data_IF_742488580973
#
_entry.id   IF_742488580973
#
_cell.length_a   1.000
_cell.length_b   1.000
_cell.length_c   1.000
_cell.angle_alpha   90.00
_cell.angle_beta   90.00
_cell.angle_gamma   90.00
#
_symmetry.space_group_name_H-M   'P 1'
#
loop_
_entity.id
_entity.type
_entity.pdbx_description
1 polymer ?
#
# COMPACT_ATOMS: atom_id res chain seq x y z
N UNK A 1 -26.70 13.41 -25.57
CA UNK A 1 -25.07 12.98 -25.40
C UNK A 1 -24.07 13.91 -25.40
N UNK A 2 -23.53 14.75 -25.73
CA UNK A 2 -22.77 15.66 -25.66
C UNK A 2 -22.59 16.85 -24.13
N UNK A 3 -24.12 17.02 -24.36
CA UNK A 3 -24.03 18.18 -22.95
C UNK A 3 -23.32 17.09 -21.47
N UNK A 4 -24.41 15.89 -21.53
CA UNK A 4 -24.12 15.37 -20.39
C UNK A 4 -22.69 15.22 -20.55
N UNK A 5 -21.82 14.67 -21.44
CA UNK A 5 -20.25 14.26 -21.29
C UNK A 5 -19.11 15.66 -20.66
N UNK A 6 -19.62 17.09 -21.31
CA UNK A 6 -19.15 18.00 -21.32
C UNK A 6 -19.71 18.51 -19.54
N UNK A 7 -20.39 17.93 -19.09
CA UNK A 7 -20.63 18.19 -17.28
C UNK A 7 -20.08 17.35 -16.46
N UNK A 8 -19.87 16.14 -17.08
CA UNK A 8 -19.17 15.12 -16.33
C UNK A 8 -17.86 15.34 -16.04
N UNK A 9 -16.91 15.98 -17.26
CA UNK A 9 -15.67 16.45 -17.57
C UNK A 9 -15.73 17.84 -16.65
N UNK A 10 -16.35 18.76 -16.49
CA UNK A 10 -16.39 19.98 -15.57
C UNK A 10 -16.79 19.87 -14.46
N UNK A 11 -17.65 18.56 -13.74
CA UNK A 11 -17.97 18.35 -12.49
C UNK A 11 -16.46 17.58 -12.17
N UNK A 12 -15.77 16.96 -12.31
CA UNK A 12 -14.29 16.56 -12.15
C UNK A 12 -13.17 17.16 -12.24
N UNK A 13 -13.40 18.43 -13.96
CA UNK A 13 -11.92 19.46 -13.37
C UNK A 13 -11.88 20.15 -12.00
N UNK A 14 -13.52 21.02 -11.45
CA UNK A 14 -13.72 21.34 -10.27
C UNK A 14 -13.46 20.88 -8.73
N UNK A 15 -13.10 19.06 -9.34
CA UNK A 15 -12.84 18.07 -8.09
C UNK A 15 -11.32 17.66 -8.32
N UNK A 16 -10.98 17.95 -8.92
CA UNK A 16 -9.41 17.44 -9.28
C UNK A 16 -7.96 17.60 -7.94
N UNK A 17 -8.61 19.36 -7.78
CA UNK A 17 -7.68 20.04 -7.11
C UNK A 17 -7.63 19.40 -5.70
N UNK A 18 -9.00 19.94 -5.38
CA UNK A 18 -9.54 19.65 -3.89
C UNK A 18 -8.74 17.84 -3.44
N UNK A 19 -9.31 16.93 -4.43
CA UNK A 19 -9.32 15.59 -4.35
C UNK A 19 -7.63 15.14 -4.20
N UNK A 20 -7.19 15.96 -4.72
CA UNK A 20 -5.46 15.73 -4.80
C UNK A 20 -5.31 16.15 -3.21
N UNK A 21 -4.99 17.33 -3.14
CA UNK A 21 -4.81 17.81 -1.95
C UNK A 21 -5.03 17.18 -1.04
N UNK A 22 -6.62 16.47 -0.78
CA UNK A 22 -6.73 15.84 0.51
C UNK A 22 -6.37 14.92 0.60
N UNK A 23 -6.08 14.16 -0.59
CA UNK A 23 -5.17 12.60 -0.57
C UNK A 23 -4.01 12.82 -0.01
N UNK A 24 -3.31 13.73 -0.08
CA UNK A 24 -1.62 13.84 0.52
C UNK A 24 -1.82 13.95 1.69
N UNK A 25 -2.64 15.48 2.09
CA UNK A 25 -3.08 15.65 3.57
C UNK A 25 -3.84 14.13 4.48
N UNK A 26 -4.53 13.59 3.62
CA UNK A 26 -4.90 12.46 4.73
C UNK A 26 -3.92 11.50 4.49
N UNK A 27 -2.83 11.36 4.17
CA UNK A 27 -2.32 10.16 3.75
C UNK A 27 -0.58 10.85 4.96
N UNK A 28 -0.27 12.00 5.03
CA UNK A 28 0.71 12.51 5.66
C UNK A 28 -0.23 12.44 6.70
N UNK A 29 -1.29 12.80 6.97
CA UNK A 29 -1.76 12.80 8.87
C UNK A 29 -1.66 11.20 9.23
N UNK A 30 -1.75 9.89 8.51
CA UNK A 30 -2.00 8.84 9.10
C UNK A 30 -0.49 8.93 9.23
N UNK A 31 0.72 8.50 8.40
CA UNK A 31 1.95 9.13 8.12
C UNK A 31 2.32 9.61 9.79
N UNK A 32 2.59 10.43 9.87
CA UNK A 32 2.65 11.63 11.18
C UNK A 32 1.86 10.97 12.49
N UNK A 33 0.88 10.50 12.26
CA UNK A 33 -0.05 9.74 13.37
C UNK A 33 0.99 8.60 13.75
N UNK A 34 1.46 7.35 12.84
CA UNK A 34 2.21 6.71 13.01
C UNK A 34 3.83 6.97 13.67
N UNK A 35 4.22 8.29 13.26
CA UNK A 35 5.82 8.24 13.69
C UNK A 35 5.55 8.70 15.80
N UNK A 36 3.91 9.53 15.75
CA UNK A 36 3.93 9.81 17.22
C UNK A 36 3.59 8.62 17.70
N UNK A 37 2.98 7.43 17.76
CA UNK A 37 3.26 6.38 18.40
C UNK A 37 4.25 5.42 18.57
N UNK A 38 4.88 5.28 17.54
CA UNK A 38 6.07 4.41 17.24
C UNK A 38 7.14 5.28 18.51
N UNK A 39 7.01 6.74 18.64
CA UNK A 39 7.69 7.31 19.88
C UNK A 39 7.22 6.91 21.37
N UNK A 40 6.13 6.37 21.26
CA UNK A 40 5.89 6.18 22.51
C UNK A 40 6.11 4.39 23.14
N UNK A 41 6.95 3.65 21.97
CA UNK A 41 6.83 2.45 21.91
C UNK A 41 8.54 2.21 21.55
N UNK A 42 9.34 2.58 22.40
CA UNK A 42 10.80 2.45 22.18
C UNK A 42 11.40 1.34 22.56
N UNK A 43 10.87 0.54 23.29
CA UNK A 43 11.79 -0.52 24.20
C UNK A 43 10.85 -1.97 23.33
N UNK A 44 9.58 -1.96 23.10
CA UNK A 44 9.21 -3.49 22.19
C UNK A 44 8.15 -3.58 23.64
N UNK A 45 8.49 -3.27 24.89
CA UNK A 45 7.70 -3.98 26.15
C UNK A 45 5.98 -3.15 26.20
N UNK A 46 5.15 -3.71 26.50
CA UNK A 46 3.66 -3.12 26.43
C UNK A 46 3.59 -2.62 27.59
N UNK A 47 4.12 -3.04 28.59
CA UNK A 47 4.62 -1.95 29.96
C UNK A 47 4.80 -1.00 29.69
N UNK A 48 6.09 -0.99 29.49
CA UNK A 48 6.43 0.53 28.88
C UNK A 48 5.69 1.58 27.84
N UNK A 49 5.34 1.26 26.93
CA UNK A 49 4.00 1.86 25.92
C UNK A 49 2.89 2.61 27.34
N UNK A 50 2.39 1.34 28.24
CA UNK A 50 1.41 1.81 29.00
C UNK A 50 2.16 3.45 30.27
N UNK A 51 3.12 3.16 30.53
CA UNK A 51 3.61 3.93 31.17
C UNK A 51 3.52 5.47 30.61
N UNK A 52 4.49 5.40 29.02
CA UNK A 52 4.73 6.70 28.68
C UNK A 52 3.39 7.05 27.93
N UNK A 53 1.95 6.06 27.19
CA UNK A 53 0.79 6.79 27.59
C UNK A 53 0.16 7.75 28.57
N UNK A 54 -0.04 6.95 29.66
CA UNK A 54 -0.45 7.75 31.01
C UNK A 54 0.54 8.74 30.69
N UNK A 55 1.76 9.05 30.97
CA UNK A 55 2.81 10.18 31.41
C UNK A 55 2.46 11.17 30.49
N UNK A 56 1.88 10.98 28.48
CA UNK A 56 1.85 11.48 27.71
C UNK A 56 0.50 11.31 27.12
N UNK A 57 -0.66 11.24 27.60
CA UNK A 57 -2.29 11.27 27.50
C UNK A 57 -2.79 12.11 26.32
N UNK A 58 -1.87 13.19 26.08
CA UNK A 58 -1.93 14.03 24.93
C UNK A 58 -1.79 13.24 23.63
N UNK A 59 -0.32 12.82 23.64
CA UNK A 59 0.25 12.21 22.89
C UNK A 59 -0.86 10.72 22.07
N UNK A 60 -1.44 10.25 23.13
CA UNK A 60 -2.41 9.61 22.26
C UNK A 60 -3.47 9.90 21.99
N UNK A 61 -4.48 10.86 22.42
CA UNK A 61 -5.52 11.96 21.84
C UNK A 61 -5.03 12.01 20.55
N UNK A 62 -3.99 12.89 20.32
CA UNK A 62 -3.53 13.22 19.57
C UNK A 62 -3.53 12.02 18.29
N UNK A 63 -2.63 10.92 18.53
CA UNK A 63 -2.40 10.31 17.77
C UNK A 63 -3.90 9.71 17.22
N UNK A 64 -5.01 9.17 18.01
CA UNK A 64 -6.07 9.00 17.44
C UNK A 64 -7.02 9.65 16.73
N UNK A 65 -6.69 10.98 17.09
CA UNK A 65 -7.13 12.23 16.44
C UNK A 65 -7.17 12.50 14.99
N UNK A 66 -5.63 12.29 14.58
CA UNK A 66 -4.76 12.28 13.14
C UNK A 66 -5.07 11.51 12.93
N UNK A 67 -5.21 9.86 12.61
CA UNK A 67 -5.62 8.80 12.63
C UNK A 67 -7.10 8.76 12.08
N UNK A 68 -7.89 9.41 12.77
CA UNK A 68 -9.61 9.06 12.66
C UNK A 68 -9.59 10.05 11.29
N UNK A 69 -8.67 11.57 11.28
CA UNK A 69 -9.11 13.12 10.60
C UNK A 69 -8.78 12.39 9.30
N UNK A 70 -7.42 11.22 9.42
CA UNK A 70 -6.76 11.07 8.04
C UNK A 70 -7.82 9.84 7.34
N UNK A 71 -8.38 9.13 8.25
CA UNK A 71 -9.21 7.97 7.65
C UNK A 71 -10.68 8.60 6.90
N UNK A 72 -11.17 9.73 7.56
CA UNK A 72 -11.86 10.43 7.07
C UNK A 72 -11.67 11.04 5.79
N UNK A 73 -10.73 11.74 5.48
CA UNK A 73 -10.31 12.05 4.53
C UNK A 73 -9.69 11.18 3.57
N UNK A 74 -9.72 10.18 3.45
CA UNK A 74 -9.51 9.07 2.53
C UNK A 74 -10.54 8.93 1.67
N UNK A 75 -11.73 9.24 2.26
CA UNK A 75 -12.38 8.66 1.84
C UNK A 75 -13.23 9.62 0.47
N UNK A 76 -12.64 10.52 0.32
CA UNK A 76 -13.49 11.53 -0.20
C UNK A 76 -12.88 11.20 -1.76
N UNK A 77 -10.96 11.39 -1.83
CA UNK A 77 -10.45 10.65 -3.12
C UNK A 77 -11.21 9.31 -3.68
N UNK A 78 -11.22 8.32 -2.83
CA UNK A 78 -12.06 6.74 -2.86
C UNK A 78 -13.58 7.08 -3.71
N UNK A 79 -14.24 8.03 -2.65
CA UNK A 79 -15.39 8.63 -3.22
C UNK A 79 -15.40 8.87 -4.91
N UNK A 80 -14.30 9.98 -5.00
CA UNK A 80 -14.37 10.90 -6.11
C UNK A 80 -14.07 9.68 -7.26
N UNK A 81 -13.61 8.39 -7.44
CA UNK A 81 -12.99 7.82 -8.22
C UNK A 81 -14.00 6.86 -8.45
N UNK A 82 -14.80 6.27 -7.16
CA UNK A 82 -15.84 5.48 -7.27
C UNK A 82 -17.19 6.22 -7.94
N UNK A 83 -17.24 7.52 -8.10
CA UNK A 83 -18.43 8.17 -8.55
C UNK A 83 -17.94 8.53 -10.07
N UNK A 84 -16.60 8.70 -10.31
CA UNK A 84 -16.16 8.97 -11.73
C UNK A 84 -16.67 7.87 -12.73
N UNK A 85 -16.07 6.53 -11.97
CA UNK A 85 -16.88 5.36 -11.93
C UNK A 85 -17.76 5.11 -12.33
N UNK A 86 -18.49 5.28 -11.66
CA UNK A 86 -20.42 4.91 -12.11
C UNK A 86 -20.84 5.44 -12.41
N UNK A 87 -20.40 6.83 -13.35
CA UNK A 87 -21.35 7.56 -14.70
C UNK A 87 -21.02 6.80 -15.83
N UNK A 88 -19.64 5.87 -15.58
CA UNK A 88 -19.44 5.51 -17.22
C UNK A 88 -19.55 4.17 -17.15
N UNK A 89 -20.35 3.20 -16.50
CA UNK A 89 -20.46 2.10 -16.42
C UNK A 89 -21.93 1.44 -16.37
N UNK A 90 -22.66 1.26 -16.95
CA UNK A 90 -24.18 0.43 -16.61
C UNK A 90 -24.02 -0.43 -15.53
N UNK A 91 -22.90 -1.75 -15.50
CA UNK A 91 -22.43 -2.70 -14.64
C UNK A 91 -22.17 -2.46 -13.35
N UNK A 92 -21.87 -1.21 -12.99
CA UNK A 92 -21.46 -0.72 -11.42
C UNK A 92 -23.16 -0.48 -11.14
N UNK A 93 -22.73 -1.05 -9.84
CA UNK A 93 -23.83 -0.79 -8.71
C UNK A 93 -23.53 0.40 -8.03
N UNK A 94 -24.53 1.06 -8.11
CA UNK A 94 -24.41 2.53 -6.80
C UNK A 94 -24.74 2.13 -5.79
N UNK A 95 -25.12 1.01 -5.41
CA UNK A 95 -26.12 0.77 -3.81
C UNK A 95 -24.26 0.53 -3.51
N UNK A 96 -23.02 0.31 -3.59
CA UNK A 96 -22.09 0.26 -3.44
C UNK A 96 -21.31 1.40 -2.45
N UNK A 97 -21.89 2.31 -2.90
CA UNK A 97 -21.64 3.81 -2.32
C UNK A 97 -21.69 4.24 -0.72
N UNK A 98 -22.37 2.94 -0.15
CA UNK A 98 -22.73 3.31 1.03
C UNK A 98 -21.48 2.50 1.34
N UNK A 99 -20.81 1.14 1.21
CA UNK A 99 -19.20 0.55 1.55
C UNK A 99 -17.99 1.60 1.88
N UNK A 100 -18.41 2.77 0.22
CA UNK A 100 -17.30 3.26 -0.10
C UNK A 100 -17.31 4.60 1.54
N UNK A 101 -18.02 5.02 1.80
CA UNK A 101 -18.48 6.00 2.74
C UNK A 101 -18.05 5.54 4.25
N UNK A 102 -18.90 4.05 4.51
CA UNK A 102 -18.85 3.50 5.42
C UNK A 102 -17.77 3.50 6.40
N UNK A 103 -16.63 2.40 5.56
CA UNK A 103 -15.47 2.13 6.07
C UNK A 103 -14.73 3.41 6.42
N UNK A 104 -14.04 4.37 5.65
CA UNK A 104 -13.65 5.09 6.13
C UNK A 104 -13.93 6.15 7.54
N UNK A 105 -15.66 5.93 8.09
CA UNK A 105 -16.24 6.25 9.67
C UNK A 105 -15.50 5.18 10.15
N UNK A 106 -15.49 3.77 9.71
CA UNK A 106 -15.69 3.13 10.77
C UNK A 106 -13.98 3.04 10.87
N UNK A 107 -13.22 3.36 9.94
CA UNK A 107 -11.83 3.13 10.63
C UNK A 107 -11.54 4.66 11.86
N UNK A 108 -12.19 5.52 11.72
CA UNK A 108 -12.19 6.68 12.24
C UNK A 108 -12.53 6.19 13.70
N UNK A 109 -14.14 5.90 13.88
CA UNK A 109 -14.91 5.07 15.18
C UNK A 109 -13.45 4.32 15.53
N UNK A 110 -13.00 3.37 14.96
CA UNK A 110 -12.15 2.35 15.59
C UNK A 110 -11.04 2.92 15.71
N UNK A 111 -10.32 4.02 15.68
CA UNK A 111 -8.98 5.19 15.97
C UNK A 111 -9.38 5.32 17.03
N UNK A 112 -10.64 6.34 17.21
CA UNK A 112 -10.93 7.09 18.42
C UNK A 112 -11.13 5.88 19.42
N UNK A 113 -12.06 4.64 19.61
CA UNK A 113 -11.91 3.91 20.74
C UNK A 113 -10.59 3.20 20.97
N UNK A 114 -9.66 3.08 20.06
CA UNK A 114 -8.64 2.41 20.09
C UNK A 114 -7.56 3.34 21.44
N UNK A 115 -7.39 4.85 21.05
CA UNK A 115 -6.84 6.20 22.01
C UNK A 115 -8.06 5.46 23.31
N UNK A 116 -9.31 5.76 23.07
CA UNK A 116 -9.72 5.61 24.74
C UNK A 116 -8.92 4.73 25.73
N UNK A 117 -9.46 3.44 24.74
CA UNK A 117 -9.08 1.89 25.16
C UNK A 117 -7.56 2.05 26.02
N UNK A 118 -6.98 2.51 24.98
CA UNK A 118 -5.18 3.14 25.41
C UNK A 118 -5.05 4.03 26.73
N UNK A 119 -5.95 4.57 26.81
CA UNK A 119 -5.61 5.88 28.01
C UNK A 119 -6.49 5.02 29.28
N UNK A 120 -7.50 4.63 29.48
CA UNK A 120 -7.80 3.80 30.17
C UNK A 120 -7.22 2.13 30.85
N UNK A 121 -6.66 1.85 29.98
CA UNK A 121 -5.32 0.76 30.04
C UNK A 121 -4.50 1.27 30.63
N UNK A 122 -3.83 2.05 30.32
CA UNK A 122 -2.83 3.05 30.96
C UNK A 122 -2.65 3.60 32.16
N UNK A 123 -4.17 3.65 32.62
CA UNK A 123 -4.62 4.58 33.88
C UNK A 123 -4.26 2.85 35.17
N UNK A 124 -5.35 2.09 34.63
CA UNK A 124 -5.20 0.88 35.44
C UNK A 124 -3.87 -0.09 35.49
N UNK A 125 -3.84 0.20 34.30
CA UNK A 125 -1.85 -0.26 34.74
C UNK A 125 -1.13 0.26 35.68
N UNK A 126 -1.09 1.70 35.83
CA UNK A 126 -0.07 2.41 36.57
C UNK A 126 -0.93 2.33 38.00
N UNK A 127 -2.14 2.38 37.96
CA UNK A 127 -3.00 2.57 39.40
C UNK A 127 -2.89 1.13 40.38
N UNK A 128 -2.33 -0.04 39.31
CA UNK A 128 -2.12 -1.30 39.96
C UNK A 128 -3.06 -1.76 40.34
N UNK A 129 -4.30 -1.95 39.16
CA UNK A 129 -6.03 -2.18 39.24
C UNK A 129 -6.27 -3.85 39.19
N UNK A 130 -5.09 -4.12 38.16
CA UNK A 130 -5.46 -5.07 37.51
C UNK A 130 -4.35 -6.17 37.46
N UNK A 131 -4.20 -7.08 38.19
CA UNK A 131 -3.20 -8.33 38.78
C UNK A 131 -2.61 -8.62 37.47
N UNK A 132 -1.62 -9.12 37.62
CA UNK A 132 -1.02 -10.08 36.53
C UNK A 132 -1.17 -11.41 36.61
N UNK A 133 -1.36 -12.28 35.74
CA UNK A 133 -1.95 -13.64 35.51
C UNK A 133 -0.95 -14.86 35.49
N UNK A 134 0.26 -13.90 34.76
CA UNK A 134 1.27 -14.50 34.84
C UNK A 134 2.25 -14.51 36.50
N UNK A 135 2.66 -15.93 36.79
CA UNK A 135 3.10 -16.10 38.52
C UNK A 135 5.05 -15.78 38.17
N UNK A 136 5.35 -15.24 39.31
CA UNK A 136 6.79 -15.86 39.38
C UNK A 136 7.67 -16.56 38.72
N UNK A 137 7.17 -17.99 38.88
CA UNK A 137 7.71 -19.10 38.03
C UNK A 137 6.96 -19.61 36.88
N UNK A 138 6.46 -18.95 36.39
CA UNK A 138 6.01 -18.81 35.26
C UNK A 138 7.11 -17.61 34.44
N UNK A 139 7.19 -16.69 34.99
CA UNK A 139 7.70 -15.36 34.24
C UNK A 139 9.68 -16.03 34.09
N UNK A 140 9.65 -16.86 35.37
CA UNK A 140 11.47 -17.57 35.71
C UNK A 140 12.07 -18.37 34.58
N UNK A 141 11.20 -18.76 34.53
CA UNK A 141 10.96 -20.41 33.78
C UNK A 141 11.22 -20.13 31.96
N UNK A 142 10.71 -19.28 31.50
CA UNK A 142 10.29 -18.17 30.28
C UNK A 142 11.88 -17.60 30.13
N UNK A 143 11.57 -17.07 31.16
CA UNK A 143 13.27 -15.70 30.79
C UNK A 143 14.81 -16.89 31.10
N UNK A 144 14.43 -17.96 31.83
CA UNK A 144 15.82 -18.87 32.16
C UNK A 144 15.96 -19.52 30.39
N UNK A 145 14.42 -20.13 29.65
CA UNK A 145 14.43 -20.73 28.47
C UNK A 145 14.81 -19.58 27.32
N UNK A 146 14.68 -18.40 27.76
CA UNK A 146 15.19 -17.25 26.44
C UNK A 146 16.33 -17.14 26.43
N UNK A 147 16.96 -17.20 28.01
CA UNK A 147 18.46 -17.24 28.07
C UNK A 147 19.04 -18.20 27.31
N UNK A 148 18.60 -18.99 27.36
CA UNK A 148 19.39 -20.44 27.21
C UNK A 148 19.05 -20.61 25.50
N UNK A 149 18.02 -19.90 24.73
CA UNK A 149 18.05 -19.55 23.68
C UNK A 149 18.39 -18.93 22.71
N UNK A 150 18.44 -17.58 23.26
CA UNK A 150 19.04 -16.15 23.10
C UNK A 150 20.96 -16.28 23.24
N UNK A 151 20.86 -17.26 24.09
CA UNK A 151 22.12 -16.79 25.01
C UNK A 151 22.89 -15.57 25.65
N UNK A 152 23.76 -16.13 26.61
CA UNK A 152 24.02 -15.28 27.89
C UNK A 152 24.38 -14.09 27.67
N UNK A 153 25.10 -13.73 26.62
CA UNK A 153 25.62 -12.66 25.83
C UNK A 153 24.94 -11.95 25.72
N UNK A 154 23.81 -11.85 24.36
CA UNK A 154 22.79 -11.43 23.66
C UNK A 154 21.68 -11.12 24.99
N UNK A 155 21.68 -12.51 25.16
CA UNK A 155 19.84 -11.87 27.07
C UNK A 155 20.64 -10.92 27.98
N UNK A 156 21.95 -10.70 28.14
CA UNK A 156 22.54 -9.19 28.76
C UNK A 156 22.83 -8.38 28.00
N UNK A 157 22.64 -8.05 27.15
CA UNK A 157 22.73 -7.00 26.24
C UNK A 157 21.15 -6.36 26.06
N UNK A 158 20.33 -7.53 26.09
CA UNK A 158 18.73 -6.96 25.70
C UNK A 158 18.12 -6.27 27.44
N UNK A 159 18.34 -7.05 28.29
CA UNK A 159 17.74 -6.71 29.74
C UNK A 159 18.82 -6.07 30.99
N UNK A 160 19.43 -5.10 30.20
CA UNK A 160 20.30 -4.25 30.62
C UNK A 160 20.12 -3.20 31.75
N UNK A 161 19.03 -3.26 32.33
CA UNK A 161 18.38 -2.36 33.09
C UNK A 161 18.95 -2.67 34.85
N UNK A 162 20.01 -3.03 35.72
CA UNK A 162 20.62 -3.47 36.41
C UNK A 162 21.77 -4.31 36.66
N UNK A 163 21.60 -5.15 38.02
CA UNK A 163 22.79 -6.09 38.79
C UNK A 163 22.50 -7.74 37.97
N UNK A 164 20.92 -7.88 37.79
CA UNK A 164 21.05 -8.84 37.38
C UNK A 164 20.08 -8.96 36.23
N UNK A 165 20.38 -9.67 34.67
CA UNK A 165 19.56 -9.38 33.89
C UNK A 165 18.01 -10.33 33.49
N UNK A 166 18.15 -11.35 34.84
CA UNK A 166 17.21 -12.52 34.76
C UNK A 166 15.89 -11.96 35.57
N UNK A 167 16.81 -11.29 36.73
CA UNK A 167 15.30 -10.41 37.80
C UNK A 167 14.68 -8.87 36.52
N UNK A 168 15.73 -9.12 35.90
CA UNK A 168 15.18 -7.56 34.81
C UNK A 168 14.02 -8.16 34.11
N UNK A 169 14.31 -8.93 33.71
CA UNK A 169 13.47 -9.96 32.61
C UNK A 169 12.02 -10.41 33.12
N UNK A 170 12.07 -11.32 34.65
CA UNK A 170 11.10 -11.83 35.23
C UNK A 170 10.20 -10.70 35.83
N UNK A 171 10.47 -9.17 36.30
CA UNK A 171 10.08 -8.29 36.34
C UNK A 171 9.06 -7.81 34.92
N UNK A 172 9.89 -7.68 33.99
CA UNK A 172 9.49 -7.07 32.82
C UNK A 172 8.12 -7.95 32.50
N UNK A 173 8.90 -8.99 32.10
CA UNK A 173 7.08 -10.39 31.97
C UNK A 173 6.31 -10.10 32.53
N UNK A 174 6.29 -10.34 34.01
CA UNK A 174 5.14 -9.76 34.63
C UNK A 174 4.03 -8.32 34.62
N UNK A 175 5.12 -7.26 34.07
CA UNK A 175 4.81 -6.03 33.96
C UNK A 175 3.72 -5.86 32.65
N UNK A 176 4.64 -6.66 31.64
CA UNK A 176 4.28 -6.62 29.96
C UNK A 176 2.57 -7.74 30.18
N UNK A 177 2.57 -8.91 30.73
CA UNK A 177 1.15 -9.92 31.05
C UNK A 177 0.37 -8.96 32.02
N UNK A 178 0.42 -7.89 32.91
CA UNK A 178 0.04 -6.88 33.57
C UNK A 178 -0.87 -5.87 32.63
N UNK A 179 0.00 -5.18 31.62
CA UNK A 179 -0.29 -4.89 30.77
C UNK A 179 -1.63 -4.95 29.66
N UNK A 180 -0.65 -6.52 29.21
CA UNK A 180 -2.01 -7.25 28.48
C UNK A 180 -2.96 -7.37 29.50
N UNK A 181 -3.13 -7.92 30.28
CA UNK A 181 -4.74 -8.25 31.14
C UNK A 181 -5.34 -6.69 31.42
N UNK A 182 -4.69 -5.84 31.60
CA UNK A 182 -5.29 -4.39 31.64
C UNK A 182 -5.88 -3.91 30.05
N UNK A 183 -5.24 -4.09 28.86
CA UNK A 183 -5.81 -4.13 27.62
C UNK A 183 -7.23 -4.68 27.67
N UNK A 184 -7.36 -6.09 27.47
CA UNK A 184 -8.10 -7.21 27.51
C UNK A 184 -9.27 -6.76 28.77
N UNK A 185 -8.99 -6.02 29.99
CA UNK A 185 -10.47 -5.64 31.02
C UNK A 185 -11.14 -4.22 30.14
N UNK A 186 -10.65 -3.46 29.64
CA UNK A 186 -11.21 -2.70 28.49
C UNK A 186 -12.72 -3.07 28.24
N UNK A 187 -13.80 -2.94 28.52
CA UNK A 187 -15.02 -3.52 28.18
C UNK A 187 -14.68 -2.73 26.25
N UNK A 188 -14.17 -1.73 25.76
CA UNK A 188 -14.47 -1.06 24.35
C UNK A 188 -13.80 -2.00 23.54
N UNK A 189 -12.48 -2.59 23.89
CA UNK A 189 -12.16 -3.58 23.31
C UNK A 189 -12.74 -4.34 22.00
N UNK A 190 -13.41 -4.73 22.99
CA UNK A 190 -14.55 -5.52 21.73
C UNK A 190 -15.12 -5.16 20.75
N UNK A 191 -15.37 -3.60 21.16
CA UNK A 191 -16.07 -2.80 20.06
C UNK A 191 -15.09 -2.17 19.31
N UNK A 192 -14.06 -1.67 19.50
CA UNK A 192 -13.07 -1.23 18.63
C UNK A 192 -12.05 -2.48 17.20
N UNK A 193 -12.25 -3.36 17.86
CA UNK A 193 -12.10 -4.64 17.15
C UNK A 193 -13.14 -5.28 15.79
N UNK A 194 -14.29 -5.14 16.81
CA UNK A 194 -15.26 -4.75 15.55
C UNK A 194 -15.71 -4.24 14.60
N UNK A 195 -15.02 -2.67 14.66
CA UNK A 195 -15.16 -1.65 13.92
C UNK A 195 -14.06 -1.41 13.00
N UNK A 196 -13.42 -1.77 13.58
CA UNK A 196 -11.61 -2.22 12.82
C UNK A 196 -11.62 -3.15 11.93
N UNK A 197 -12.69 -4.15 11.98
CA UNK A 197 -12.54 -5.59 11.36
C UNK A 197 -13.63 -5.50 10.45
N UNK A 198 -14.93 -4.18 10.47
CA UNK A 198 -15.84 -3.98 9.47
C UNK A 198 -14.77 -2.70 8.85
N UNK A 199 -14.19 -2.40 9.33
CA UNK A 199 -13.42 -1.09 8.13
C UNK A 199 -12.65 -1.35 6.88
N UNK A 200 -11.67 -2.90 7.50
CA UNK A 200 -11.04 -3.57 6.72
C UNK A 200 -11.33 -4.17 5.72
N UNK A 201 -12.99 -4.67 6.41
CA UNK A 201 -13.68 -5.59 5.34
C UNK A 201 -14.27 -4.68 3.98
N UNK A 202 -15.33 -3.81 4.85
CA UNK A 202 -15.00 -2.54 3.97
C UNK A 202 -14.53 -1.92 3.13
N UNK A 203 -13.35 -1.46 3.50
CA UNK A 203 -12.25 -1.08 2.88
C UNK A 203 -11.98 -1.83 1.40
N UNK A 204 -11.69 -3.03 1.88
CA UNK A 204 -11.10 -4.35 0.86
C UNK A 204 -11.97 -4.41 -0.02
N UNK A 205 -13.39 -4.57 0.16
CA UNK A 205 -14.59 -4.44 -0.95
C UNK A 205 -14.44 -3.14 -2.08
N UNK A 206 -14.54 -1.83 -0.75
CA UNK A 206 -14.68 -0.55 -1.68
C UNK A 206 -13.58 -0.39 -2.93
N UNK A 207 -12.78 -0.88 -2.20
CA UNK A 207 -11.07 -0.28 -3.34
C UNK A 207 -10.79 -1.26 -4.44
N UNK A 208 -11.13 -2.43 -4.22
CA UNK A 208 -10.90 -3.89 -4.96
C UNK A 208 -11.75 -3.51 -5.94
N UNK A 209 -13.60 -3.30 -5.63
CA UNK A 209 -14.79 -3.27 -6.81
C UNK A 209 -14.42 -1.64 -7.21
N UNK A 210 -14.08 -0.53 -6.71
CA UNK A 210 -13.62 0.59 -7.34
C UNK A 210 -12.51 0.59 -8.43
N UNK A 211 -11.34 -0.24 -7.97
CA UNK A 211 -9.88 -0.39 -8.65
C UNK A 211 -10.56 -1.08 -10.12
N UNK A 212 -11.51 -2.38 -9.68
CA UNK A 212 -11.93 -3.37 -11.07
C UNK A 212 -12.25 -2.35 -11.87
N UNK A 213 -12.95 -1.84 -11.69
CA UNK A 213 -14.05 -1.11 -12.87
C UNK A 213 -14.05 0.30 -13.40
N UNK A 214 -12.89 0.85 -12.34
CA UNK A 214 -11.97 1.83 -12.92
C UNK A 214 -11.27 1.87 -13.89
N UNK A 215 -10.45 0.57 -13.98
CA UNK A 215 -9.36 0.10 -15.08
C UNK A 215 -10.41 -0.52 -16.13
N UNK A 216 -11.73 -0.58 -15.77
CA UNK A 216 -12.53 -1.57 -17.09
C UNK A 216 -12.85 -0.27 -17.37
N UNK A 217 -13.39 1.20 -17.47
CA UNK A 217 -13.92 2.36 -17.63
C UNK A 217 -12.66 3.08 -18.44
N UNK A 218 -11.22 2.75 -18.10
CA UNK A 218 -9.94 3.33 -18.53
C UNK A 218 -9.49 4.64 -17.33
N UNK A 219 -10.45 4.59 -16.31
CA UNK A 219 -9.86 6.06 -15.91
C UNK A 219 -8.46 5.23 -15.01
N UNK A 220 -7.97 4.20 -14.78
CA UNK A 220 -6.93 4.21 -14.19
C UNK A 220 -5.96 2.96 -15.57
N UNK A 221 -4.75 2.94 -15.36
CA UNK A 221 -4.15 1.98 -16.40
C UNK A 221 -4.68 0.56 -15.31
N UNK A 222 -3.81 -0.31 -16.83
CA UNK A 222 -3.94 -1.97 -15.80
C UNK A 222 -2.91 -2.03 -14.79
N UNK A 223 -1.94 -1.27 -14.53
CA UNK A 223 -1.10 -1.69 -13.39
C UNK A 223 -1.42 -0.91 -12.15
N UNK A 224 -1.91 0.37 -12.28
CA UNK A 224 -2.73 0.94 -11.36
C UNK A 224 -4.04 0.33 -10.45
N UNK A 225 -4.63 -0.43 -11.65
CA UNK A 225 -6.12 -1.30 -10.99
C UNK A 225 -5.38 -2.48 -10.41
N UNK A 226 -4.49 -3.08 -10.96
CA UNK A 226 -3.98 -4.29 -10.30
C UNK A 226 -3.45 -3.83 -9.07
N UNK A 227 -2.74 -3.04 -8.58
CA UNK A 227 -2.45 -2.79 -7.68
C UNK A 227 -3.37 -2.07 -6.34
N UNK A 228 -4.03 -1.50 -6.79
CA UNK A 228 -5.00 -1.10 -5.72
C UNK A 228 -6.00 -2.40 -5.69
N UNK A 229 -6.44 -2.63 -5.77
CA UNK A 229 -6.97 -4.41 -5.81
C UNK A 229 -6.40 -5.35 -5.10
N UNK A 230 -4.83 -5.62 -5.19
CA UNK A 230 -3.90 -6.21 -4.67
C UNK A 230 -4.00 -5.54 -2.88
N UNK A 231 -3.41 -4.18 -2.87
CA UNK A 231 -3.69 -3.35 -1.91
C UNK A 231 -5.19 -3.72 -0.84
N UNK A 232 -6.32 -3.28 -1.77
CA UNK A 232 -7.39 -3.63 -1.19
C UNK A 232 -7.59 -5.05 0.21
N UNK A 233 -7.39 -6.31 -0.96
CA UNK A 233 -7.26 -7.33 -0.34
C UNK A 233 -6.15 -7.64 0.87
N UNK A 234 -5.18 -7.04 0.16
CA UNK A 234 -3.75 -7.01 1.45
C UNK A 234 -3.70 -5.91 2.60
N UNK A 235 -4.74 -5.25 2.59
CA UNK A 235 -5.30 -4.66 3.78
C UNK A 235 -6.25 -5.32 4.93
N UNK A 236 -6.63 -6.38 4.53
CA UNK A 236 -7.05 -7.57 5.18
C UNK A 236 -6.02 -8.24 6.49
N UNK A 237 -5.04 -8.50 5.80
CA UNK A 237 -3.99 -9.35 6.83
C UNK A 237 -2.94 -8.61 6.93
N UNK A 238 -2.74 -7.78 6.07
CA UNK A 238 -1.66 -6.31 6.04
C UNK A 238 -2.28 -5.28 6.72
N UNK A 239 -1.52 -3.97 7.31
CA UNK A 239 -1.57 -3.07 8.12
C UNK A 239 -2.39 -2.20 6.68
N UNK A 240 -3.55 -1.31 6.61
CA UNK A 240 -4.46 -0.40 5.77
C UNK A 240 -3.62 0.36 5.31
N UNK A 241 -1.87 0.65 5.70
CA UNK A 241 -1.02 1.71 5.38
C UNK A 241 -0.42 1.28 4.39
N UNK A 242 -0.14 0.18 4.31
CA UNK A 242 0.24 0.01 2.76
C UNK A 242 -0.51 0.52 1.25
N UNK A 243 -1.43 0.75 1.74
CA UNK A 243 -3.02 1.38 0.72
C UNK A 243 -2.52 3.00 0.67
N UNK A 244 -1.94 3.45 1.51
CA UNK A 244 -1.50 5.01 0.99
C UNK A 244 -0.28 5.43 0.03
N UNK A 245 0.12 4.31 -0.81
CA UNK A 245 0.69 3.95 -1.90
C UNK A 245 -0.33 4.80 -3.31
N UNK A 246 -1.42 4.05 -2.81
CA UNK A 246 -1.99 4.38 -4.18
C UNK A 246 -2.85 5.54 -3.75
N UNK A 247 -3.02 6.05 -3.12
CA UNK A 247 -4.05 6.85 -2.83
C UNK A 247 -2.91 8.56 -2.91
N UNK A 248 -1.44 8.56 -2.56
CA UNK A 248 -0.61 8.92 -3.59
C UNK A 248 -0.46 8.90 -4.80
N UNK A 249 -0.16 8.05 -5.47
CA UNK A 249 -0.43 7.93 -6.94
C UNK A 249 -1.96 8.41 -7.17
N UNK A 250 -3.10 8.38 -6.97
CA UNK A 250 -4.65 9.44 -6.92
C UNK A 250 -4.43 10.95 -6.91
N UNK A 251 -3.49 11.14 -5.43
CA UNK A 251 -3.37 12.17 -5.66
C UNK A 251 -2.23 13.35 -6.98
N UNK A 252 -1.48 12.26 -7.06
CA UNK A 252 -0.73 12.86 -8.41
C UNK A 252 -1.12 12.94 -9.56
N UNK A 253 -2.24 11.68 -9.57
CA UNK A 253 -2.97 11.83 -11.06
C UNK A 253 -4.20 12.56 -11.15
N UNK A 254 -4.89 13.07 -10.09
CA UNK A 254 -5.86 14.25 -10.05
C UNK A 254 -4.70 15.31 -9.84
N UNK A 255 -3.91 15.81 -9.12
CA UNK A 255 -3.12 17.38 -9.58
C UNK A 255 -2.61 17.51 -11.21
N UNK A 256 -2.41 15.84 -11.92
CA UNK A 256 -2.04 16.31 -13.32
C UNK A 256 -0.45 16.28 -13.44
N UNK A 257 0.52 15.50 -12.16
CA UNK A 257 1.75 15.53 -12.03
C UNK A 257 2.40 13.87 -12.40
N UNK A 258 1.66 12.87 -13.39
CA UNK A 258 2.13 11.63 -13.43
C UNK A 258 2.61 12.03 -14.31
N UNK A 259 4.08 11.39 -14.66
CA UNK A 259 4.70 10.77 -15.83
C UNK A 259 3.92 9.67 -16.75
N UNK A 260 3.42 10.87 -18.26
CA UNK A 260 2.45 9.89 -18.54
C UNK A 260 1.40 10.66 -18.67
N UNK A 261 0.53 11.47 -17.84
CA UNK A 261 -0.38 11.99 -17.82
C UNK A 261 -1.50 11.12 -17.35
N UNK A 262 -2.73 12.01 -17.66
CA UNK A 262 -4.08 11.36 -17.04
C UNK A 262 -4.33 10.30 -18.77
N UNK A 263 -4.97 9.13 -18.31
CA UNK A 263 -5.41 8.51 -18.95
C UNK A 263 -6.99 9.18 -19.61
N UNK A 264 -6.89 8.59 -21.33
CA UNK A 264 -7.41 9.35 -22.00
C UNK A 264 -9.32 9.23 -21.65
N UNK A 265 -9.76 8.71 -20.91
CA UNK A 265 -11.34 8.45 -20.47
C UNK A 265 -11.61 9.92 -19.27
N UNK A 266 -10.43 10.65 -18.72
CA UNK A 266 -10.41 11.78 -17.89
C UNK A 266 -11.14 13.02 -18.64
N UNK A 267 -10.30 12.90 -20.44
CA UNK A 267 -10.29 13.79 -20.85
C UNK A 267 -11.96 13.29 -21.74
N UNK A 268 -12.34 12.44 -22.16
CA UNK A 268 -13.17 12.17 -23.08
C UNK A 268 -14.47 12.23 -22.34
N UNK A 269 -14.39 11.93 -20.87
CA UNK A 269 -15.92 11.52 -20.05
C UNK A 269 -17.16 10.71 -20.36
N UNK A 270 -16.60 9.59 -21.10
CA UNK A 270 -17.01 8.51 -21.12
C UNK A 270 -15.73 7.33 -21.17
N UNK A 271 -16.45 5.82 -21.34
CA UNK A 271 -15.50 4.76 -20.98
C UNK A 271 -14.86 4.52 -22.22
N UNK A 272 -13.30 4.44 -22.15
CA UNK A 272 -12.62 4.30 -23.09
C UNK A 272 -11.65 3.22 -22.65
N UNK A 273 -12.11 1.86 -22.83
CA UNK A 273 -11.67 0.29 -22.45
C UNK A 273 -9.82 0.68 -22.92
N UNK A 274 -8.96 0.22 -21.87
CA UNK A 274 -7.30 0.12 -22.77
C UNK A 274 -7.62 -0.95 -23.87
N UNK A 275 -6.53 -0.81 -24.66
CA UNK A 275 -6.40 -2.14 -25.82
C UNK A 275 -6.29 -3.28 -25.05
N UNK A 276 -6.77 -4.28 -25.88
CA UNK A 276 -6.55 -5.97 -25.44
C UNK A 276 -5.58 -6.01 -26.31
N UNK A 277 -4.28 -6.70 -25.42
CA UNK A 277 -2.85 -6.82 -25.83
C UNK A 277 -2.84 -7.15 -27.66
N UNK A 278 -3.60 -8.11 -28.09
CA UNK A 278 -4.61 -8.08 -29.76
C UNK A 278 -4.48 -7.60 -30.39
N UNK A 279 -5.71 -6.34 -29.74
CA UNK A 279 -5.70 -5.42 -31.09
C UNK A 279 -4.31 -4.10 -30.77
N UNK A 280 -3.67 -4.19 -29.87
CA UNK A 280 -2.70 -3.77 -30.19
C UNK A 280 -1.47 -3.58 -31.19
N UNK A 281 -1.41 -4.98 -31.26
CA UNK A 281 -0.20 -5.77 -32.36
C UNK A 281 -1.23 -6.17 -33.69
N UNK A 282 -2.50 -6.03 -33.22
CA UNK A 282 -3.25 -5.53 -34.74
C UNK A 282 -3.55 -4.04 -35.41
N UNK A 283 -2.92 -3.06 -34.43
CA UNK A 283 -3.14 -1.90 -34.96
C UNK A 283 -1.87 -1.25 -35.48
N UNK A 284 -0.61 -1.90 -35.08
CA UNK A 284 0.90 -1.97 -35.46
C UNK A 284 1.18 -2.88 -36.65
N UNK A 285 0.25 -3.78 -36.91
CA UNK A 285 0.45 -4.42 -38.22
C UNK A 285 -0.82 -3.81 -38.98
N UNK A 286 -1.37 -3.10 -38.87
CA UNK A 286 -2.30 -1.94 -40.00
C UNK A 286 -1.14 -1.31 -40.63
N UNK A 287 -0.79 -1.86 -42.08
CA UNK A 287 0.18 -0.55 -42.82
C UNK A 287 -0.53 0.30 -42.78
N UNK A 288 1.17 1.40 -41.73
CA UNK A 288 0.46 2.92 -42.24
C UNK A 288 0.20 3.49 -43.80
N UNK A 289 -1.36 3.71 -44.04
CA UNK A 289 -1.96 4.00 -44.84
C UNK A 289 -0.72 4.72 -45.95
N UNK A 290 -0.60 4.22 -46.96
CA UNK A 290 -0.10 4.69 -47.58
C UNK A 290 -0.14 6.02 -48.63
N UNK A 291 -1.33 6.38 -48.20
CA UNK A 291 -1.51 7.82 -48.62
C UNK A 291 -1.37 8.83 -47.95
N UNK A 292 -0.46 8.61 -46.86
CA UNK A 292 -0.24 10.26 -46.05
C UNK A 292 0.96 10.50 -46.08
N UNK A 293 2.17 10.05 -47.20
CA UNK A 293 3.04 10.22 -47.21
C UNK A 293 3.94 10.23 -48.85
N UNK A 294 2.75 10.94 -49.65
CA UNK A 294 3.67 11.05 -51.14
C UNK A 294 4.41 12.88 -50.40
N UNK A 295 5.13 12.71 -49.88
CA UNK A 295 6.22 13.72 -49.80
C UNK A 295 6.91 14.08 -51.28
N UNK A 296 6.19 14.86 -52.06
CA UNK A 296 6.44 15.22 -53.46
C UNK A 296 8.09 15.50 -53.34
N UNK A 297 8.93 14.61 -53.72
CA UNK A 297 10.36 14.67 -53.88
C UNK A 297 10.83 16.42 -54.39
N UNK A 298 11.37 16.95 -54.31
CA UNK A 298 11.88 17.81 -54.61
C UNK A 298 12.66 17.90 -56.58
N UNK A 299 11.92 18.53 -57.28
CA UNK A 299 12.36 17.81 -58.78
C UNK A 299 14.09 18.39 -58.55
N UNK A 300 14.76 17.60 -58.87
CA UNK A 300 16.12 17.78 -59.10
C UNK A 300 16.11 18.46 -60.30
N UNK A 301 16.85 19.54 -60.76
CA UNK A 301 17.25 20.00 -61.73
C UNK A 301 18.43 19.48 -62.72
N UNK A 302 18.07 18.82 -63.77
CA UNK A 302 18.55 18.02 -65.03
C UNK A 302 19.44 18.72 -65.21
N UNK A 303 21.08 18.11 -65.02
CA UNK A 303 22.43 18.09 -66.27
C UNK A 303 22.80 19.08 -65.70
N UNK A 304 24.49 18.77 -65.63
CA UNK A 304 25.52 18.80 -66.33
C UNK A 304 26.67 17.38 -66.27
N UNK A 305 27.22 17.05 -67.49
CA UNK A 305 28.24 16.29 -67.25
C UNK A 305 29.71 17.13 -67.35
N UNK A 306 30.13 16.32 -66.53
CA UNK A 306 31.76 16.27 -66.38
C UNK A 306 32.47 15.05 -65.48
N UNK A 307 33.22 14.45 -65.60
CA UNK A 307 34.37 14.47 -66.46
C UNK A 307 35.41 13.33 -65.95
N UNK A 308 35.88 12.48 -65.89
CA UNK A 308 37.26 11.82 -65.75
C UNK A 308 37.31 11.53 -63.88
N UNK A 309 37.87 11.27 -63.62
CA UNK A 309 39.27 9.82 -63.71
C UNK A 309 39.81 8.95 -63.29
N UNK A 310 40.48 7.76 -63.39
CA UNK A 310 41.34 6.61 -62.93
C UNK A 310 41.23 6.13 -61.95
N UNK A 311 41.15 4.97 -61.56
CA UNK A 311 41.95 3.79 -61.09
C UNK A 311 42.84 3.97 -59.73
N UNK A 312 42.11 2.72 -58.86
CA UNK A 312 43.35 2.17 -58.39
C UNK A 312 42.85 0.80 -57.75
N UNK A 313 43.05 -0.14 -58.27
CA UNK A 313 43.29 -2.01 -57.47
C UNK A 313 43.95 -1.87 -56.09
N UNK A 314 43.16 -2.68 -55.58
CA UNK A 314 44.12 -3.43 -54.28
C UNK A 314 43.42 -4.83 -53.75
N UNK A 315 43.87 -5.74 -54.71
CA UNK A 315 43.90 -7.10 -53.61
C UNK A 315 43.53 -7.51 -52.37
N UNK A 316 43.06 -8.05 -51.94
CA UNK A 316 43.68 -9.43 -51.18
C UNK A 316 42.60 -9.93 -50.00
N UNK A 317 42.43 -10.96 -49.20
CA UNK A 317 41.83 -11.92 -49.14
C UNK A 317 42.25 -12.32 -47.72
N UNK A 318 41.29 -12.73 -47.07
CA UNK A 318 40.88 -14.17 -45.62
C UNK A 318 41.02 -13.85 -44.58
N UNK A 319 39.91 -14.56 -44.00
CA UNK A 319 40.40 -15.35 -42.37
C UNK A 319 39.62 -15.10 -41.43
N UNK A 320 39.03 -16.45 -41.08
CA UNK A 320 38.51 -17.32 -40.15
C UNK A 320 37.00 -17.10 -39.61
N UNK A 321 36.06 -18.30 -39.44
CA UNK A 321 35.50 -18.80 -39.01
C UNK A 321 35.98 -19.09 -37.41
N UNK A 322 35.30 -19.45 -36.53
CA UNK A 322 34.15 -19.63 -36.33
C UNK A 322 33.96 -19.70 -34.15
N UNK A 323 32.85 -19.81 -33.31
CA UNK A 323 33.03 -19.64 -32.27
C UNK A 323 31.65 -20.25 -31.68
N UNK A 324 31.51 -21.26 -31.84
CA UNK A 324 30.66 -22.71 -31.51
C UNK A 324 31.01 -21.99 -29.38
N UNK A 325 29.55 -22.45 -28.90
CA UNK A 325 29.33 -21.94 -27.55
C UNK A 325 28.58 -22.54 -26.54
N UNK A 326 28.49 -23.79 -26.69
CA UNK A 326 27.57 -24.90 -25.64
C UNK A 326 27.67 -24.17 -24.26
N UNK A 327 26.47 -24.05 -23.34
CA UNK A 327 26.68 -24.09 -21.78
C UNK A 327 24.84 -24.70 -21.41
N UNK A 328 24.29 -25.66 -21.45
CA UNK A 328 24.26 -26.33 -20.24
C UNK A 328 22.47 -25.90 -20.08
N UNK A 329 21.97 -26.52 -20.29
CA UNK A 329 20.61 -27.35 -19.52
C UNK A 329 20.74 -28.50 -18.77
N UNK A 330 21.05 -28.68 -17.47
CA UNK A 330 21.39 -28.98 -15.86
C UNK A 330 20.57 -29.07 -15.09
N UNK A 331 19.15 -29.70 -15.08
CA UNK A 331 18.68 -29.84 -13.54
C UNK A 331 17.76 -29.79 -13.47
N UNK A 332 17.00 -30.52 -12.78
CA UNK A 332 15.64 -30.38 -11.73
C UNK A 332 16.56 -30.67 -10.40
N UNK A 333 16.81 -30.29 -9.51
CA UNK A 333 16.93 -31.57 -8.12
C UNK A 333 15.77 -31.65 -7.61
N UNK A 334 15.29 -33.11 -7.64
CA UNK A 334 14.11 -33.42 -6.31
C UNK A 334 15.52 -33.08 -5.19
N UNK A 335 14.99 -32.86 -3.90
CA UNK A 335 15.35 -32.61 -2.77
C UNK A 335 14.44 -33.82 -1.81
N UNK A 336 14.92 -34.54 -0.95
CA UNK A 336 14.80 -35.80 -0.03
C UNK A 336 13.88 -34.87 0.43
N UNK A 337 12.63 -35.51 1.02
CA UNK A 337 11.50 -35.38 1.81
C UNK A 337 12.69 -35.79 3.38
N UNK A 338 12.79 -34.90 4.02
CA UNK A 338 13.00 -35.04 5.90
C UNK A 338 11.45 -35.55 6.43
N UNK A 339 11.56 -37.28 6.95
CA UNK A 339 10.97 -37.29 8.19
C UNK A 339 10.91 -36.94 9.43
N UNK A 340 9.91 -36.29 9.81
CA UNK A 340 9.86 -35.71 10.96
C UNK A 340 9.84 -36.99 11.80
N UNK A 341 10.27 -37.30 12.29
CA UNK A 341 10.07 -38.24 13.71
C UNK A 341 9.59 -37.77 14.85
N UNK A 342 8.10 -38.87 15.12
CA UNK A 342 7.27 -38.72 16.13
C UNK A 342 8.27 -39.11 17.37
N UNK A 343 8.65 -38.10 18.81
CA UNK A 343 8.72 -38.90 20.28
C UNK A 343 7.22 -38.25 20.82
N UNK A 344 6.82 -39.50 21.15
CA UNK A 344 6.00 -39.01 22.45
C UNK A 344 6.95 -39.17 24.23
#
# INVERSE_FOLDING_TARGET
>A
MATARRQIVAWESRWFVPVGVTAFVATILIVVSNIVVSGLNNSGHQSEFLISANEHGGKVALYAGLQALGFLLLGLPLYFLFRATAVRSDRFRRQMVGVVIAAPIFFAIAAIITGVVTSEAATKFVNEEVPAKMTKQEAAKECTKERSEKGAKEFGEEWTKGSNPLANCEETEIADDRAEQSLDQSGLQGLGFGFGLAARLGFAVALLYTCLYAMRVGLLTRFWGSLGMALGVASLILAPEFSLIFFIYLGLLALGRLPGGRPPAWAAGEAVPWPTPGEKAAQELQPEDPSAEVVEAPELPAGRDEGGDEGKAGDGPSGGEPGDGSGGSGGPGEGPRRKRKRRG
#
